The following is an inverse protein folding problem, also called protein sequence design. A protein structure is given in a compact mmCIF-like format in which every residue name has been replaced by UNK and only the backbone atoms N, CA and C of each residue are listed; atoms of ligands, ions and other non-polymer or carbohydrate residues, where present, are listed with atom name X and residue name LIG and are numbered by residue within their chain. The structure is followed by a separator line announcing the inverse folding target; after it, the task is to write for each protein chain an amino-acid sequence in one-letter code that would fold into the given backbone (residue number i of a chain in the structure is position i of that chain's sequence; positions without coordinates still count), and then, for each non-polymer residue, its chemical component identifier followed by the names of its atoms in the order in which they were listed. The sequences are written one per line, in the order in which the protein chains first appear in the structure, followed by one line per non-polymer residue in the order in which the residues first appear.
data_IF_413300778756
#
_entry.id   IF_413300778756
#
_cell.length_a   1.000
_cell.length_b   1.000
_cell.length_c   1.000
_cell.angle_alpha   90.00
_cell.angle_beta   90.00
_cell.angle_gamma   90.00
#
_symmetry.space_group_name_H-M   'P 1'
#
loop_
_entity.id
_entity.type
_entity.pdbx_description
1 polymer ?
#
# COMPACT_ATOMS: atom_id res chain seq x y z
N UNK A 1 14.88 19.44 -21.19
CA UNK A 1 15.64 18.06 -20.45
C UNK A 1 14.66 18.50 -19.34
N UNK A 2 13.35 18.26 -19.41
CA UNK A 2 12.30 17.84 -18.23
C UNK A 2 11.89 16.83 -17.59
N UNK A 3 12.79 16.47 -17.00
CA UNK A 3 11.96 15.20 -16.51
C UNK A 3 10.80 15.45 -15.28
N UNK A 4 9.56 15.16 -15.55
CA UNK A 4 8.50 15.63 -15.10
C UNK A 4 8.33 14.94 -13.47
N UNK A 5 7.79 15.96 -12.55
CA UNK A 5 8.33 15.40 -11.26
C UNK A 5 7.12 14.16 -10.97
N UNK A 6 7.58 12.84 -10.73
CA UNK A 6 6.24 11.99 -9.76
C UNK A 6 6.41 12.33 -8.34
N UNK A 7 5.21 13.21 -8.14
CA UNK A 7 4.26 13.41 -6.74
C UNK A 7 4.56 12.55 -6.24
N UNK A 8 5.52 11.48 -4.95
CA UNK A 8 5.08 10.28 -4.43
C UNK A 8 4.57 11.41 -3.15
N UNK A 9 2.95 11.29 -2.90
CA UNK A 9 2.98 12.11 -1.72
C UNK A 9 3.04 10.77 -0.56
N UNK A 10 3.96 11.05 0.47
CA UNK A 10 5.08 10.34 1.43
C UNK A 10 3.94 11.17 2.47
N UNK A 11 3.28 10.71 3.48
CA UNK A 11 2.32 11.03 4.43
C UNK A 11 3.65 10.43 5.96
N UNK A 12 4.06 11.73 5.72
CA UNK A 12 4.93 11.68 7.25
C UNK A 12 4.16 11.51 8.17
N UNK A 13 4.07 10.35 8.83
CA UNK A 13 3.89 10.23 10.90
C UNK A 13 5.61 10.41 11.03
N UNK A 14 5.44 11.34 12.17
CA UNK A 14 6.82 11.82 12.53
C UNK A 14 7.75 10.76 12.76
N UNK A 15 8.45 10.66 12.31
CA UNK A 15 9.94 9.39 12.12
C UNK A 15 9.29 8.01 11.71
N UNK A 16 8.36 7.97 10.74
CA UNK A 16 8.46 7.04 9.73
C UNK A 16 8.03 7.65 8.33
N UNK A 17 8.74 6.62 7.54
CA UNK A 17 8.76 7.28 6.10
C UNK A 17 7.78 5.96 5.28
N UNK A 18 7.05 6.32 4.66
CA UNK A 18 6.32 5.17 3.43
C UNK A 18 7.02 5.39 2.09
N UNK A 19 7.51 4.85 1.71
CA UNK A 19 8.07 4.72 0.37
C UNK A 19 7.07 3.47 -0.81
N UNK A 20 6.68 4.09 -1.59
CA UNK A 20 5.62 3.16 -2.95
C UNK A 20 6.43 2.89 -3.93
N UNK A 21 6.42 1.78 -4.51
CA UNK A 21 6.89 1.19 -5.90
C UNK A 21 6.46 0.90 -6.65
N UNK A 22 6.14 1.43 -8.01
CA UNK A 22 4.82 0.54 -9.22
C UNK A 22 6.08 0.01 -10.30
N UNK A 23 5.54 -0.90 -11.30
CA UNK A 23 6.00 -1.36 -12.58
C UNK A 23 5.68 0.14 -13.08
N UNK A 24 6.86 0.57 -13.67
CA UNK A 24 6.39 1.73 -14.56
C UNK A 24 5.82 0.90 -16.03
N UNK A 25 5.78 -0.11 -16.46
CA UNK A 25 4.53 -0.89 -17.17
C UNK A 25 4.32 -1.82 -16.85
N UNK A 26 3.23 -2.26 -17.36
CA UNK A 26 2.93 -3.94 -17.36
C UNK A 26 2.31 -4.19 -18.21
N UNK A 27 2.48 -5.91 -19.10
CA UNK A 27 1.08 -6.33 -20.29
C UNK A 27 0.29 -7.08 -19.76
N UNK A 28 -0.19 -6.91 -18.70
CA UNK A 28 -1.41 -7.99 -18.17
C UNK A 28 -1.53 -7.34 -16.44
N UNK A 29 -2.52 -6.97 -16.13
CA UNK A 29 -3.32 -7.10 -14.76
C UNK A 29 -2.79 -7.82 -13.88
N UNK A 30 -2.39 -9.27 -13.90
CA UNK A 30 -1.27 -10.18 -13.03
C UNK A 30 -0.10 -9.68 -12.87
N UNK A 31 0.45 -8.66 -13.77
CA UNK A 31 1.93 -8.25 -13.53
C UNK A 31 1.93 -6.75 -12.68
N UNK A 32 0.68 -6.32 -12.12
CA UNK A 32 0.89 -5.11 -11.43
C UNK A 32 0.84 -5.13 -9.77
N UNK A 33 2.20 -5.59 -9.64
CA UNK A 33 2.43 -5.26 -8.04
C UNK A 33 2.91 -4.15 -7.63
N UNK A 34 2.73 -3.86 -6.38
CA UNK A 34 2.90 -2.69 -5.42
C UNK A 34 3.53 -3.04 -4.80
N UNK A 35 4.88 -2.51 -4.47
CA UNK A 35 6.07 -2.63 -3.05
C UNK A 35 5.89 -1.84 -2.55
N UNK A 36 5.72 -1.34 -1.18
CA UNK A 36 5.78 -0.69 0.06
C UNK A 36 6.77 -0.84 0.69
N UNK A 37 7.39 -0.11 0.88
CA UNK A 37 8.58 0.09 2.23
C UNK A 37 8.23 0.88 3.17
N UNK A 38 7.83 0.61 4.48
CA UNK A 38 8.40 1.23 5.81
C UNK A 38 9.45 1.43 6.44
N UNK A 39 10.04 2.33 6.64
CA UNK A 39 10.82 2.55 7.47
C UNK A 39 11.03 3.71 8.26
N UNK A 40 11.15 3.17 9.77
CA UNK A 40 11.07 3.80 10.97
C UNK A 40 12.46 4.89 11.03
N UNK A 41 12.32 6.54 10.50
CA UNK A 41 12.98 7.38 10.47
C UNK A 41 13.56 8.17 11.85
N UNK A 42 13.02 7.68 12.79
CA UNK A 42 12.89 8.20 14.06
C UNK A 42 14.39 7.50 15.04
N UNK A 43 14.16 8.25 15.88
CA UNK A 43 15.23 7.76 17.20
C UNK A 43 14.58 6.50 18.36
N UNK A 44 13.82 5.93 18.02
CA UNK A 44 12.70 5.36 18.92
C UNK A 44 12.17 3.84 18.08
N UNK A 45 12.34 2.69 18.84
CA UNK A 45 11.64 1.99 17.91
C UNK A 45 10.28 1.85 18.09
N UNK A 46 10.00 1.60 17.20
CA UNK A 46 8.11 1.64 17.18
C UNK A 46 7.32 0.03 16.87
N UNK A 47 6.17 0.25 17.31
CA UNK A 47 5.47 -0.67 17.33
C UNK A 47 3.85 -0.95 16.35
N UNK A 48 4.35 -1.07 15.53
CA UNK A 48 2.86 -0.72 14.11
C UNK A 48 1.92 -2.19 13.92
N UNK A 49 0.71 -2.16 14.15
CA UNK A 49 -0.01 -3.27 13.93
C UNK A 49 -0.65 -3.39 12.82
N UNK A 50 -1.09 -4.67 12.32
CA UNK A 50 -1.05 -4.97 11.13
C UNK A 50 -2.39 -5.01 10.84
N UNK A 51 -3.12 -3.68 10.82
CA UNK A 51 -4.59 -3.62 10.40
C UNK A 51 -4.91 -3.75 8.87
N UNK A 52 -6.14 -4.50 8.34
CA UNK A 52 -6.52 -4.74 7.24
C UNK A 52 -6.62 -3.59 6.42
N UNK A 53 -6.40 -1.97 6.97
CA UNK A 53 -6.23 -0.78 6.19
C UNK A 53 -4.90 -0.73 5.95
N UNK A 54 -3.98 -1.15 6.59
CA UNK A 54 -2.60 -0.54 6.14
C UNK A 54 -1.83 -1.89 5.34
N UNK A 55 -0.61 -0.78 4.16
CA UNK A 55 0.21 -1.69 3.80
C UNK A 55 0.70 -3.05 4.07
N UNK A 56 1.05 -3.40 5.77
CA UNK A 56 1.49 -4.36 6.60
C UNK A 56 0.64 -5.31 6.38
N UNK A 57 -0.53 -5.54 6.09
CA UNK A 57 -1.61 -6.54 5.90
C UNK A 57 -1.44 -7.57 4.46
N UNK A 58 -1.53 -8.78 4.80
CA UNK A 58 -1.00 -9.97 3.76
C UNK A 58 -2.10 -10.00 2.72
N UNK A 59 -3.35 -9.65 3.02
CA UNK A 59 -4.20 -9.98 2.29
C UNK A 59 -4.89 -8.67 1.54
N UNK A 60 -5.88 -9.60 0.12
CA UNK A 60 -6.11 -8.16 -0.35
C UNK A 60 -7.34 -7.48 -0.19
N UNK A 61 -7.01 -6.31 0.75
CA UNK A 61 -7.73 -5.67 1.05
C UNK A 61 -7.59 -4.20 0.59
N UNK A 62 -8.72 -3.45 0.84
CA UNK A 62 -8.95 -2.27 -0.26
C UNK A 62 -7.84 -1.02 0.39
N UNK A 63 -6.37 -0.68 0.23
CA UNK A 63 -5.29 -0.62 0.88
C UNK A 63 -5.12 0.47 -0.08
N UNK A 64 -5.62 0.70 -1.45
CA UNK A 64 -4.85 1.08 -2.48
C UNK A 64 -5.86 2.49 -3.09
N UNK A 65 -5.45 3.76 -3.27
CA UNK A 65 -6.45 4.14 -4.27
C UNK A 65 -6.06 4.27 -5.24
N UNK A 66 -6.67 3.66 -6.04
CA UNK A 66 -6.53 3.50 -8.09
C UNK A 66 -7.08 4.35 -8.57
N UNK A 67 -6.42 5.64 -9.71
CA UNK A 67 -7.57 6.38 -10.35
C UNK A 67 -6.87 6.70 -11.92
N UNK A 68 -7.55 6.38 -12.89
CA UNK A 68 -7.00 6.66 -14.07
C UNK A 68 -8.15 7.58 -14.72
N UNK A 69 -7.56 7.94 -16.26
CA UNK A 69 -8.44 8.89 -17.15
C UNK A 69 -9.78 8.30 -17.23
N UNK A 70 -10.01 6.83 -17.74
CA UNK A 70 -10.99 6.07 -17.49
C UNK A 70 -12.23 5.85 -16.00
N UNK A 71 -11.75 6.31 -15.01
CA UNK A 71 -12.33 6.08 -13.90
C UNK A 71 -11.41 5.36 -12.89
N UNK A 72 -12.02 4.69 -11.92
CA UNK A 72 -11.28 3.52 -11.03
C UNK A 72 -11.59 2.57 -10.99
N UNK A 73 -11.05 1.13 -10.84
CA UNK A 73 -10.77 -0.37 -10.38
C UNK A 73 -11.49 -0.65 -9.65
N UNK A 74 -12.74 -1.68 -9.60
CA UNK A 74 -13.52 -1.38 -8.28
C UNK A 74 -13.24 -2.44 -7.35
N UNK A 75 -13.21 -2.35 -5.61
CA UNK A 75 -13.19 -3.24 -4.86
C UNK A 75 -13.27 -4.44 -5.14
N UNK A 76 -12.54 -5.76 -5.48
CA UNK A 76 -13.28 -7.36 -5.33
C UNK A 76 -12.43 -7.69 -4.11
N UNK A 77 -11.62 -7.41 -3.27
CA UNK A 77 -10.85 -8.22 -1.86
C UNK A 77 -11.74 -8.34 -0.96
N UNK A 78 -10.83 -8.75 -0.16
CA UNK A 78 -11.25 -9.25 1.30
C UNK A 78 -11.50 -8.52 2.08
N UNK A 79 -12.60 -8.18 2.75
CA UNK A 79 -13.24 -7.88 3.79
C UNK A 79 -12.99 -7.97 4.92
N UNK A 80 -12.40 -7.42 5.99
CA UNK A 80 -11.85 -8.14 7.10
C UNK A 80 -12.34 -7.11 8.47
N UNK A 81 -13.42 -8.08 9.15
CA UNK A 81 -13.68 -7.79 10.62
C UNK A 81 -12.40 -7.38 11.17
N UNK A 82 -11.83 -6.75 11.86
CA UNK A 82 -10.97 -5.84 12.33
C UNK A 82 -11.40 -6.26 13.55
N UNK A 83 -9.90 -6.08 14.78
CA UNK A 83 -10.67 -5.50 16.36
C UNK A 83 -9.08 -5.53 17.00
N UNK A 84 -8.66 -4.64 17.25
CA UNK A 84 -7.21 -4.22 17.57
C UNK A 84 -6.82 -5.17 19.06
N UNK A 85 -7.89 -5.49 19.82
CA UNK A 85 -7.94 -6.26 21.23
C UNK A 85 -7.88 -7.76 20.83
N UNK A 86 -7.88 -8.26 19.61
CA UNK A 86 -7.89 -9.34 18.83
C UNK A 86 -6.31 -9.59 18.34
N UNK A 87 -6.28 -8.64 17.28
CA UNK A 87 -4.44 -8.22 16.72
C UNK A 87 -3.46 -7.89 17.82
N UNK A 88 -3.34 -7.69 18.75
CA UNK A 88 -2.84 -6.77 20.10
C UNK A 88 -2.49 -9.06 20.71
N UNK A 89 -3.34 -9.19 21.17
CA UNK A 89 -3.23 -10.24 21.34
C UNK A 89 -2.80 -11.54 20.67
N UNK A 90 -2.88 -11.61 19.43
CA UNK A 90 -2.72 -12.49 19.00
C UNK A 90 -0.93 -11.89 18.37
N UNK A 91 -0.63 -10.91 18.61
CA UNK A 91 0.92 -10.30 18.15
C UNK A 91 0.81 -10.01 16.64
N UNK A 92 -0.24 -9.35 16.40
CA UNK A 92 -0.41 -8.92 15.26
C UNK A 92 0.12 -7.65 14.82
N UNK A 93 1.29 -7.47 14.86
CA UNK A 93 2.43 -6.03 14.85
C UNK A 93 3.45 -5.93 14.44
N UNK A 94 4.08 -5.56 13.66
CA UNK A 94 5.41 -5.49 13.31
C UNK A 94 6.37 -4.64 14.28
N UNK A 95 7.72 -4.47 14.53
CA UNK A 95 8.61 -3.98 15.72
C UNK A 95 9.70 -2.92 14.46
N UNK A 96 9.59 -1.76 14.24
CA UNK A 96 10.55 -1.40 13.17
C UNK A 96 11.51 -0.77 14.65
N UNK A 97 13.42 -0.92 14.77
CA UNK A 97 13.71 -0.16 15.39
C UNK A 97 14.20 0.96 14.45
N UNK A 98 14.91 2.15 14.99
CA UNK A 98 15.68 3.42 14.39
C UNK A 98 16.30 2.78 13.23
N UNK A 99 15.98 3.16 11.81
CA UNK A 99 16.65 2.77 10.81
C UNK A 99 15.99 1.72 10.22
N UNK A 100 15.27 1.06 11.00
CA UNK A 100 14.37 -0.20 10.60
C UNK A 100 13.75 0.11 9.31
N UNK A 101 13.73 -0.86 8.76
CA UNK A 101 12.45 -1.16 7.53
C UNK A 101 11.74 -2.34 6.93
N UNK A 102 10.68 -2.11 6.90
CA UNK A 102 9.43 -3.15 6.69
C UNK A 102 9.36 -3.34 5.25
N UNK A 103 9.21 -4.10 4.11
CA UNK A 103 8.66 -4.49 3.04
C UNK A 103 7.34 -5.47 2.55
N UNK A 104 6.51 -5.02 1.98
CA UNK A 104 5.40 -6.05 1.98
C UNK A 104 5.05 -5.38 0.28
N UNK A 105 4.96 -6.54 -0.29
CA UNK A 105 4.34 -6.93 -1.88
C UNK A 105 3.20 -7.22 -2.02
N UNK A 106 2.15 -6.74 -2.97
CA UNK A 106 0.19 -6.14 -2.37
C UNK A 106 0.75 -6.34 -4.77
N UNK A 107 -0.57 -7.65 -5.25
CA UNK A 107 -0.77 -7.95 -6.10
C UNK A 107 -2.35 -7.17 -6.58
N UNK A 108 -2.73 -6.47 -7.20
CA UNK A 108 -3.64 -5.50 -7.41
C UNK A 108 -4.65 -6.09 -7.91
N UNK A 109 -4.36 -7.02 -9.24
CA UNK A 109 -5.55 -7.54 -9.44
C UNK A 109 -6.24 -8.64 -8.52
N UNK A 110 -5.75 -9.06 -7.31
CA UNK A 110 -6.27 -9.75 -6.39
C UNK A 110 -7.77 -8.90 -5.38
N UNK A 111 -6.74 -7.71 -5.55
CA UNK A 111 -7.81 -6.75 -4.44
C UNK A 111 -8.84 -6.02 -5.36
N UNK A 112 -8.56 -5.69 -6.75
CA UNK A 112 -9.51 -4.48 -7.56
C UNK A 112 -9.80 -5.27 -9.02
N UNK A 113 -10.96 -5.17 -9.35
CA UNK A 113 -11.08 -5.21 -10.72
C UNK A 113 -10.56 -4.23 -11.55
N UNK A 114 -9.84 -4.50 -12.98
CA UNK A 114 -9.99 -3.49 -13.94
C UNK A 114 -10.20 -3.66 -15.32
N UNK A 115 -11.29 -4.51 -15.28
CA UNK A 115 -12.15 -5.02 -16.07
C UNK A 115 -13.19 -4.14 -17.04
N UNK A 116 -13.45 -3.33 -16.38
CA UNK A 116 -14.08 -1.80 -16.87
C UNK A 116 -13.59 -0.63 -17.22
N UNK A 117 -12.34 -0.49 -17.01
CA UNK A 117 -11.80 0.34 -16.46
C UNK A 117 -10.42 0.66 -17.96
N UNK A 118 -10.04 -0.55 -18.28
CA UNK A 118 -9.25 -1.07 -19.61
C UNK A 118 -7.72 -0.72 -19.20
N UNK A 119 -7.28 -0.60 -20.64
CA UNK A 119 -5.81 -0.46 -20.38
C UNK A 119 -5.52 1.19 -20.41
N UNK A 120 -4.59 1.71 -19.98
CA UNK A 120 -4.10 3.01 -19.61
C UNK A 120 -3.57 3.23 -18.49
N UNK A 121 -3.16 4.89 -18.31
CA UNK A 121 -2.13 5.19 -17.00
C UNK A 121 -2.81 4.80 -16.13
N UNK A 122 -2.30 4.29 -14.42
CA UNK A 122 -3.00 4.40 -13.39
C UNK A 122 -2.45 4.80 -12.76
N UNK A 123 -2.74 6.06 -11.98
CA UNK A 123 -2.33 6.44 -10.52
C UNK A 123 -2.29 5.98 -8.89
N UNK A 124 -1.44 5.16 -8.49
CA UNK A 124 -1.60 4.43 -7.19
C UNK A 124 -0.90 5.21 -6.35
N UNK A 125 -1.85 5.67 -5.33
CA UNK A 125 -1.70 6.10 -3.80
C UNK A 125 -1.87 5.22 -2.87
N UNK A 126 -1.43 4.76 -1.82
CA UNK A 126 -1.92 4.10 -0.34
C UNK A 126 -3.18 5.36 -0.37
N UNK A 127 -4.28 4.37 0.29
CA UNK A 127 -5.63 4.74 0.63
C UNK A 127 -5.18 5.38 2.05
N UNK A 128 -4.79 6.69 2.35
CA UNK A 128 -5.48 7.67 3.12
C UNK A 128 -6.44 7.76 3.79
N UNK A 129 -7.00 7.79 5.09
CA UNK A 129 -8.32 7.63 5.90
C UNK A 129 -8.39 8.51 7.08
#
# INVERSE_FOLDING_TARGET
MEELPFHLSTDEIPGLSLSIFTPESVATVDGLYVTTTLTNTGNHTVKLINAPETTLFDLPTDTFKITSEHGSPEFVGVMVKFSFKAAIAGGGFITLAPGGTYTSTHQLAKAYNFDNVGPGLYQVHVLEK
#
